data_IF_841268885332
#
_entry.id   IF_841268885332
#
_cell.length_a   1.000
_cell.length_b   1.000
_cell.length_c   1.000
_cell.angle_alpha   90.00
_cell.angle_beta   90.00
_cell.angle_gamma   90.00
#
_symmetry.space_group_name_H-M   'P 1'
#
loop_
_entity.id
_entity.type
_entity.pdbx_description
1 polymer ?
#
# COMPACT_ATOMS: atom_id res chain seq x y z
N UNK A 1 12.26 31.24 -40.31
CA UNK A 1 10.53 31.38 -39.92
C UNK A 1 10.79 30.22 -38.23
N UNK A 2 11.47 30.68 -37.47
CA UNK A 2 12.54 29.99 -36.07
C UNK A 2 11.91 31.13 -34.32
N UNK A 3 10.66 32.34 -34.73
CA UNK A 3 10.53 32.26 -33.60
C UNK A 3 9.29 31.67 -32.35
N UNK A 4 8.86 31.03 -33.29
CA UNK A 4 7.55 30.38 -32.22
C UNK A 4 8.02 29.35 -31.28
N UNK A 5 8.89 28.06 -31.99
CA UNK A 5 9.07 27.24 -31.31
C UNK A 5 9.39 27.57 -29.79
N UNK A 6 10.35 28.62 -29.46
CA UNK A 6 11.01 29.20 -28.95
C UNK A 6 10.06 29.33 -27.46
N UNK A 7 8.81 30.55 -28.14
CA UNK A 7 8.02 31.26 -27.00
C UNK A 7 6.85 29.79 -26.64
N UNK A 8 7.16 28.30 -27.40
CA UNK A 8 6.40 27.27 -27.32
C UNK A 8 7.03 26.09 -25.53
N UNK A 9 8.20 26.64 -25.73
CA UNK A 9 8.96 26.04 -24.56
C UNK A 9 9.19 26.60 -23.42
N UNK A 10 9.05 27.99 -23.47
CA UNK A 10 8.81 28.87 -22.11
C UNK A 10 7.05 29.01 -21.86
N UNK A 11 6.52 28.50 -22.38
CA UNK A 11 5.22 28.74 -21.47
C UNK A 11 4.08 27.59 -20.78
N UNK A 12 5.47 26.39 -20.53
CA UNK A 12 5.32 24.98 -19.88
C UNK A 12 6.84 25.09 -19.08
N UNK A 13 6.84 26.08 -18.35
CA UNK A 13 7.52 25.73 -16.98
C UNK A 13 6.67 25.03 -16.06
N UNK A 14 7.55 24.10 -15.65
CA UNK A 14 7.01 22.59 -14.50
C UNK A 14 6.78 23.52 -13.37
N UNK A 15 5.49 23.88 -12.89
CA UNK A 15 4.76 24.55 -11.53
C UNK A 15 5.53 23.50 -10.89
N UNK A 16 5.63 24.13 -9.51
CA UNK A 16 6.07 23.72 -8.47
C UNK A 16 5.13 21.92 -8.00
N UNK A 17 5.46 20.90 -8.35
CA UNK A 17 4.72 19.48 -7.42
C UNK A 17 3.70 19.78 -6.57
N UNK A 18 2.43 19.69 -6.87
CA UNK A 18 1.19 19.74 -5.82
C UNK A 18 1.94 18.56 -4.85
N UNK A 19 1.27 18.41 -3.64
CA UNK A 19 0.92 17.73 -2.31
C UNK A 19 0.63 16.45 -3.20
N UNK A 20 -0.95 16.72 -4.01
CA UNK A 20 -1.01 15.37 -4.81
C UNK A 20 -0.25 14.74 -5.61
N UNK A 21 1.00 15.32 -6.54
CA UNK A 21 1.51 14.94 -7.50
C UNK A 21 3.08 13.99 -6.88
N UNK A 22 2.79 14.79 -5.72
CA UNK A 22 4.26 14.15 -4.89
C UNK A 22 3.75 12.72 -4.27
N UNK A 23 2.04 12.79 -3.92
CA UNK A 23 1.99 11.17 -2.72
C UNK A 23 1.44 10.81 -4.02
N UNK A 24 1.27 10.67 -5.41
CA UNK A 24 1.43 10.09 -6.73
C UNK A 24 2.45 9.58 -7.06
N UNK A 25 3.68 9.88 -7.36
CA UNK A 25 5.00 9.54 -7.37
C UNK A 25 5.35 8.52 -6.21
N UNK A 26 5.12 9.10 -5.02
CA UNK A 26 5.45 8.26 -4.20
C UNK A 26 4.60 6.77 -4.02
N UNK A 27 3.62 6.81 -4.19
CA UNK A 27 2.66 5.34 -4.69
C UNK A 27 3.30 5.05 -5.40
N UNK A 28 3.48 5.05 -6.55
CA UNK A 28 4.04 4.46 -8.10
C UNK A 28 5.42 4.04 -7.66
N UNK A 29 6.44 4.88 -7.11
CA UNK A 29 7.33 4.29 -6.24
C UNK A 29 7.36 3.02 -5.67
N UNK A 30 6.36 3.07 -4.48
CA UNK A 30 5.96 1.73 -3.43
C UNK A 30 5.76 0.91 -4.49
N UNK A 31 4.81 1.02 -5.51
CA UNK A 31 4.02 -0.15 -6.55
C UNK A 31 5.15 -1.01 -7.21
N UNK A 32 6.29 -0.01 -7.54
CA UNK A 32 7.65 -0.39 -8.43
C UNK A 32 8.61 -1.29 -7.41
N UNK A 33 8.65 -0.89 -6.54
CA UNK A 33 9.49 -1.51 -5.41
C UNK A 33 8.85 -2.61 -4.58
N UNK A 34 7.91 -2.45 -4.25
CA UNK A 34 6.68 -3.54 -3.95
C UNK A 34 7.04 -4.97 -4.81
N UNK A 35 6.70 -4.59 -6.09
CA UNK A 35 6.51 -5.44 -6.78
C UNK A 35 4.44 -6.09 -7.06
N UNK A 36 3.79 -4.88 -5.66
CA UNK A 36 2.68 -5.38 -6.16
C UNK A 36 1.53 -5.50 -7.05
N UNK A 37 2.02 -5.80 -8.71
CA UNK A 37 1.61 -5.65 -9.64
C UNK A 37 1.96 -7.67 -10.26
N UNK A 38 2.37 -8.10 -9.21
CA UNK A 38 2.46 -9.34 -9.40
C UNK A 38 1.36 -10.24 -8.10
N UNK A 39 1.00 -9.53 -7.32
CA UNK A 39 -0.05 -10.08 -6.49
C UNK A 39 -1.40 -10.62 -6.76
N UNK A 40 -2.22 -11.43 -6.26
CA UNK A 40 -3.35 -11.40 -6.67
C UNK A 40 -4.78 -10.29 -6.54
N UNK A 41 -5.55 -10.03 -6.90
CA UNK A 41 -6.69 -8.66 -7.12
C UNK A 41 -6.59 -8.41 -5.64
N UNK A 42 -7.37 -9.31 -4.78
CA UNK A 42 -7.38 -8.73 -3.48
C UNK A 42 -6.40 -8.15 -2.45
N UNK A 43 -5.38 -9.22 -2.64
CA UNK A 43 -3.97 -8.87 -1.89
C UNK A 43 -3.57 -7.42 -2.66
N UNK A 44 -3.71 -6.78 -4.07
CA UNK A 44 -3.41 -5.41 -4.38
C UNK A 44 -4.56 -4.37 -3.72
N UNK A 45 -5.81 -5.09 -3.59
CA UNK A 45 -6.76 -3.93 -2.85
C UNK A 45 -6.02 -3.45 -1.46
N UNK A 46 -5.99 -4.74 -0.38
CA UNK A 46 -5.77 -4.41 0.75
C UNK A 46 -4.90 -3.61 0.82
N UNK A 47 -3.51 -3.99 -0.09
CA UNK A 47 -1.86 -3.46 0.39
C UNK A 47 -2.30 -1.60 -0.30
N UNK A 48 -3.23 -1.56 -1.56
CA UNK A 48 -3.18 -0.37 -1.77
C UNK A 48 -4.66 0.61 -0.42
N UNK A 49 -5.12 0.18 0.16
CA UNK A 49 -5.69 0.66 1.05
C UNK A 49 -4.54 0.81 1.83
N UNK A 50 -3.96 0.69 2.63
CA UNK A 50 -3.03 0.15 3.69
C UNK A 50 -1.81 1.29 3.20
N UNK A 51 -1.25 1.37 2.28
CA UNK A 51 -0.63 2.58 1.55
C UNK A 51 -1.64 3.81 1.22
N UNK A 52 -2.46 3.95 0.79
CA UNK A 52 -2.54 5.18 0.65
C UNK A 52 -3.00 5.59 1.92
N UNK A 53 -3.89 4.64 3.26
CA UNK A 53 -3.43 5.51 4.15
C UNK A 53 -2.30 5.97 5.06
N UNK A 54 -1.44 5.43 4.66
CA UNK A 54 0.29 5.85 5.20
C UNK A 54 0.56 7.43 4.59
N UNK A 55 0.29 7.27 3.31
CA UNK A 55 -0.10 8.53 2.46
C UNK A 55 -0.54 9.78 2.56
N UNK A 56 -2.15 9.15 3.68
CA UNK A 56 -2.70 10.23 3.99
C UNK A 56 -2.04 10.95 5.67
N UNK A 57 -1.47 10.12 5.89
CA UNK A 57 -0.98 10.79 7.61
C UNK A 57 0.62 11.46 6.91
N UNK A 58 0.91 11.30 6.19
CA UNK A 58 2.20 11.71 5.48
C UNK A 58 2.34 13.02 4.72
N UNK A 59 1.00 13.11 3.76
CA UNK A 59 0.53 14.22 3.40
C UNK A 59 -0.93 14.84 4.07
N UNK A 60 -0.77 15.60 5.10
CA UNK A 60 -2.08 16.06 5.93
C UNK A 60 -2.66 17.14 4.77
N UNK A 61 -1.96 17.67 4.30
CA UNK A 61 -2.77 18.76 3.20
C UNK A 61 -3.46 18.17 2.27
N UNK A 62 -3.61 17.21 1.91
CA UNK A 62 -4.42 16.13 0.95
C UNK A 62 -5.87 16.05 1.76
N UNK A 63 -6.72 16.47 0.77
CA UNK A 63 -8.34 16.51 0.94
C UNK A 63 -8.60 14.94 0.89
N UNK A 64 -9.30 14.64 1.70
CA UNK A 64 -10.09 12.65 1.33
C UNK A 64 -10.66 12.86 0.24
N UNK A 65 -10.93 13.83 -0.53
CA UNK A 65 -11.25 13.54 -2.61
C UNK A 65 -10.26 13.06 -3.39
N UNK A 66 -8.85 13.72 -3.07
CA UNK A 66 -7.64 13.66 -3.39
C UNK A 66 -7.04 12.05 -3.06
N UNK A 67 -7.31 12.13 -1.49
CA UNK A 67 -7.01 10.50 -1.20
C UNK A 67 -7.84 9.04 -1.58
N UNK A 68 -8.84 9.52 -2.30
CA UNK A 68 -10.05 8.57 -2.72
C UNK A 68 -9.17 8.83 -4.51
N UNK A 69 -9.01 9.35 -4.73
CA UNK A 69 -8.51 10.16 -6.19
C UNK A 69 -7.13 8.81 -6.56
N UNK A 70 -6.12 9.00 -5.33
CA UNK A 70 -5.08 8.33 -5.22
C UNK A 70 -5.31 6.86 -5.53
N UNK A 71 -5.98 6.39 -4.31
CA UNK A 71 -6.41 4.86 -4.13
C UNK A 71 -7.27 4.43 -5.81
N UNK A 72 -7.98 5.47 -6.59
CA UNK A 72 -8.67 5.16 -7.61
C UNK A 72 -7.58 4.76 -8.87
N UNK A 73 -6.46 5.63 -9.15
CA UNK A 73 -5.32 5.91 -9.59
C UNK A 73 -4.48 4.73 -9.54
N UNK A 74 -4.04 3.97 -8.31
CA UNK A 74 -3.30 3.32 -8.29
C UNK A 74 -3.71 1.94 -8.79
N UNK A 75 -5.39 1.44 -7.97
CA UNK A 75 -5.89 0.39 -8.19
C UNK A 75 -6.09 0.07 -10.19
N UNK A 76 -6.43 1.43 -10.69
CA UNK A 76 -6.71 1.29 -11.91
C UNK A 76 -4.64 1.11 -12.87
N UNK A 77 -4.02 1.59 -12.49
CA UNK A 77 -2.29 1.30 -12.57
C UNK A 77 -2.20 -0.33 -12.52
N UNK A 78 -2.39 -0.92 -11.23
CA UNK A 78 -1.76 -2.28 -11.18
C UNK A 78 -3.14 -3.24 -12.22
N UNK A 79 -4.15 -2.75 -12.74
CA UNK A 79 -5.34 -3.36 -13.94
C UNK A 79 -4.10 -3.81 -15.06
N UNK A 80 -4.45 -5.21 -15.76
CA UNK A 80 -3.93 -5.62 -16.97
C UNK A 80 -4.42 -4.80 -17.69
N UNK A 81 -3.33 -4.46 -18.63
CA UNK A 81 -3.31 -3.32 -19.96
C UNK A 81 -4.21 -4.14 -20.70
N UNK A 82 -5.45 -4.45 -21.70
CA UNK A 82 -6.07 -5.17 -22.57
C UNK A 82 -5.66 -4.32 -23.49
N UNK A 83 -3.99 -5.08 -24.32
CA UNK A 83 -3.77 -5.24 -25.14
C UNK A 83 -4.82 -6.50 -25.99
N UNK A 84 -5.57 -5.79 -27.17
CA UNK A 84 -6.22 -7.19 -27.68
C UNK A 84 -5.31 -7.57 -28.44
N UNK A 85 -4.71 -8.77 -28.18
CA UNK A 85 -4.07 -9.75 -28.20
C UNK A 85 -5.04 -10.81 -27.75
N UNK A 86 -4.22 -11.97 -28.59
CA UNK A 86 -5.19 -12.92 -28.21
C UNK A 86 -4.09 -13.72 -27.52
N UNK A 87 -3.93 -13.40 -26.45
CA UNK A 87 -3.62 -14.35 -25.46
C UNK A 87 -4.21 -14.69 -24.26
N UNK A 88 -3.74 -16.39 -24.28
CA UNK A 88 -4.50 -17.66 -23.42
C UNK A 88 -4.54 -17.22 -22.08
N UNK A 89 -5.45 -16.60 -21.53
CA UNK A 89 -5.66 -16.42 -19.74
C UNK A 89 -5.30 -18.24 -19.01
N UNK A 90 -3.69 -18.23 -18.87
CA UNK A 90 -3.37 -19.27 -17.75
C UNK A 90 -2.86 -18.49 -16.83
N UNK A 91 -3.16 -18.29 -15.53
CA UNK A 91 -2.37 -18.10 -14.13
C UNK A 91 -3.57 -17.91 -13.24
N UNK A 92 -4.46 -18.34 -12.54
CA UNK A 92 -5.38 -18.39 -11.30
C UNK A 92 -5.49 -19.72 -10.65
N UNK A 93 -4.59 -20.70 -10.55
CA UNK A 93 -5.44 -21.64 -9.75
C UNK A 93 -5.14 -21.39 -8.15
N UNK A 94 -5.85 -21.66 -7.11
CA UNK A 94 -6.29 -21.36 -5.73
C UNK A 94 -5.15 -22.20 -4.92
N UNK A 95 -3.92 -22.23 -4.89
CA UNK A 95 -3.42 -22.78 -3.53
C UNK A 95 -4.15 -22.74 -2.07
N UNK A 96 -4.96 -22.97 -1.51
CA UNK A 96 -5.34 -23.33 -0.50
C UNK A 96 -4.18 -24.43 0.46
N UNK A 97 -3.73 -24.32 1.61
CA UNK A 97 -3.09 -25.18 2.55
C UNK A 97 -1.94 -25.27 2.96
N UNK A 98 -1.46 -24.73 4.20
CA UNK A 98 -0.67 -25.45 5.08
C UNK A 98 -0.76 -25.11 6.51
N UNK A 99 -1.64 -25.92 7.14
CA UNK A 99 -1.69 -26.22 8.86
C UNK A 99 -0.47 -26.45 9.35
N UNK A 100 0.05 -25.68 9.79
CA UNK A 100 1.43 -26.02 10.73
C UNK A 100 0.80 -26.17 12.98
N UNK A 101 0.36 -27.64 12.64
CA UNK A 101 0.08 -28.18 13.98
C UNK A 101 1.71 -27.95 14.93
N UNK A 102 1.17 -27.97 16.03
CA UNK A 102 2.62 -27.30 17.03
C UNK A 102 1.68 -27.74 18.40
N UNK A 103 0.86 -28.82 18.85
CA UNK A 103 0.81 -29.34 20.00
C UNK A 103 2.74 -29.70 20.79
N UNK A 104 2.85 -28.82 21.81
CA UNK A 104 3.79 -29.52 22.74
C UNK A 104 3.23 -28.17 23.69
N UNK A 105 2.63 -28.06 25.12
CA UNK A 105 2.85 -29.08 26.06
C UNK A 105 3.08 -28.78 26.99
N UNK A 106 2.85 -28.35 28.65
CA UNK A 106 3.23 -29.20 29.74
C UNK A 106 2.65 -28.23 30.54
N UNK A 107 1.94 -29.07 31.90
CA UNK A 107 1.48 -28.72 32.69
C UNK A 107 2.07 -28.51 34.10
N UNK A 108 1.68 -28.01 35.30
CA UNK A 108 1.52 -27.87 36.76
C UNK A 108 2.48 -27.33 37.24
N UNK A 109 2.12 -26.35 38.18
CA UNK A 109 2.09 -25.86 39.29
C UNK A 109 2.76 -25.89 40.27
N UNK A 110 2.85 -24.51 41.09
CA UNK A 110 2.38 -24.59 42.72
C UNK A 110 2.90 -23.28 43.34
N UNK A 111 1.82 -22.78 44.23
CA UNK A 111 1.88 -22.37 45.26
C UNK A 111 3.19 -21.38 45.99
N UNK A 112 2.99 -19.93 46.23
CA UNK A 112 3.81 -19.96 47.70
C UNK A 112 2.81 -19.34 48.27
N UNK A 113 2.64 -19.72 49.49
CA UNK A 113 1.65 -18.60 50.83
C UNK A 113 2.79 -17.05 51.09
N UNK A 114 2.38 -16.15 51.26
CA UNK A 114 2.95 -15.45 52.00
C UNK A 114 2.04 -14.44 52.99
N UNK A 115 2.05 -14.73 54.30
CA UNK A 115 1.70 -14.51 55.43
C UNK A 115 1.47 -13.03 55.82
N UNK A 116 0.44 -12.87 56.93
CA UNK A 116 -0.13 -11.69 56.88
C UNK A 116 0.74 -10.72 57.82
N UNK A 117 1.14 -9.70 57.82
CA UNK A 117 0.71 -8.29 58.73
C UNK A 117 2.80 -8.54 59.15
N UNK A 118 3.50 -7.65 60.05
CA UNK A 118 2.79 -6.38 60.50
C UNK A 118 3.70 -4.87 60.35
N UNK A 119 2.94 -3.69 60.64
CA UNK A 119 3.44 -2.75 61.43
C UNK A 119 3.89 -1.60 60.80
N UNK A 120 2.91 -0.44 61.99
CA UNK A 120 3.34 1.23 61.89
C UNK A 120 3.51 1.79 60.91
N UNK A 121 2.51 2.88 61.36
CA UNK A 121 2.84 4.57 61.43
C UNK A 121 1.33 5.10 61.40
#
# INVERSE_FOLDING_TARGET
>A
MSRNRERDRDRKAPSRPTALDEARNELFSHIHRCGVLSATEDQQVEWMKDTVEFLSERYPSLKEKEIKELEGIGLRFCRPVIVNAPVAAEAAEPEAEMDVDAELGDEAEADVEAEAEPAAA
#
